data_IF_405184650483
#
_entry.id   IF_405184650483
#
_cell.length_a   1.000
_cell.length_b   1.000
_cell.length_c   1.000
_cell.angle_alpha   90.00
_cell.angle_beta   90.00
_cell.angle_gamma   90.00
#
_symmetry.space_group_name_H-M   'P 1'
#
loop_
_entity.id
_entity.type
_entity.pdbx_description
1 polymer ?
#
# COMPACT_ATOMS: atom_id res chain seq x y z
N UNK A 1 18.87 -24.44 -45.41
CA UNK A 1 19.04 -23.59 -44.35
C UNK A 1 17.16 -22.83 -44.68
N UNK A 2 16.35 -23.00 -44.23
CA UNK A 2 15.12 -22.62 -44.13
C UNK A 2 15.13 -20.68 -43.38
N UNK A 3 14.57 -20.12 -43.94
CA UNK A 3 14.21 -18.58 -43.27
C UNK A 3 13.73 -18.77 -42.50
N UNK A 4 13.66 -18.03 -41.26
CA UNK A 4 13.17 -18.23 -40.31
C UNK A 4 11.11 -17.14 -40.61
N UNK A 5 11.08 -16.41 -41.60
CA UNK A 5 10.37 -16.17 -41.92
C UNK A 5 9.36 -17.36 -42.92
N UNK A 6 9.86 -17.95 -43.78
CA UNK A 6 9.16 -19.07 -44.56
C UNK A 6 8.83 -20.01 -43.57
N UNK A 7 9.02 -20.20 -42.18
CA UNK A 7 8.81 -21.41 -41.51
C UNK A 7 7.18 -20.46 -41.22
N UNK A 8 7.39 -19.51 -40.73
CA UNK A 8 6.11 -18.66 -39.87
C UNK A 8 5.12 -18.63 -40.88
N UNK A 9 5.41 -18.26 -41.93
CA UNK A 9 3.89 -17.91 -43.20
C UNK A 9 3.36 -19.47 -43.47
N UNK A 10 4.33 -20.84 -43.24
CA UNK A 10 4.05 -21.61 -43.51
C UNK A 10 2.77 -22.50 -42.12
N UNK A 11 3.48 -22.01 -40.83
CA UNK A 11 2.53 -22.31 -40.26
C UNK A 11 1.20 -21.50 -39.99
N UNK A 12 0.99 -20.28 -40.31
CA UNK A 12 -0.01 -18.93 -40.35
C UNK A 12 -1.28 -19.89 -41.36
N UNK A 13 -0.15 -20.30 -42.62
CA UNK A 13 -1.46 -20.96 -43.64
C UNK A 13 -1.95 -22.01 -43.29
N UNK A 14 -1.52 -23.53 -42.47
CA UNK A 14 -1.76 -24.39 -41.78
C UNK A 14 -2.59 -23.85 -40.92
N UNK A 15 -2.55 -23.11 -40.14
CA UNK A 15 -3.52 -22.72 -38.77
C UNK A 15 -4.63 -22.41 -39.54
N UNK A 16 -4.76 -21.45 -41.06
CA UNK A 16 -5.49 -20.80 -41.18
C UNK A 16 -6.74 -21.65 -42.45
N UNK A 17 -6.05 -22.91 -43.06
CA UNK A 17 -6.85 -23.99 -43.59
C UNK A 17 -7.68 -24.73 -42.92
N UNK A 18 -7.12 -24.92 -41.29
CA UNK A 18 -8.23 -25.50 -40.47
C UNK A 18 -9.30 -24.55 -39.90
N UNK A 19 -8.96 -23.75 -40.21
CA UNK A 19 -10.59 -23.22 -38.85
C UNK A 19 -11.10 -22.01 -40.05
N UNK A 20 -10.03 -21.54 -41.05
CA UNK A 20 -10.46 -21.14 -42.19
C UNK A 20 -9.87 -19.13 -41.39
N UNK A 21 -10.15 -18.25 -42.34
CA UNK A 21 -9.42 -17.20 -42.62
C UNK A 21 -9.77 -16.22 -41.33
N UNK A 22 -11.67 -16.35 -40.98
CA UNK A 22 -12.39 -15.27 -39.73
C UNK A 22 -12.01 -16.19 -38.67
N UNK A 23 -11.87 -17.22 -38.39
CA UNK A 23 -11.41 -18.13 -37.01
C UNK A 23 -10.25 -18.13 -36.97
N UNK A 24 -8.83 -17.93 -37.73
CA UNK A 24 -7.36 -17.31 -37.97
C UNK A 24 -7.60 -16.10 -36.96
N UNK A 25 -8.03 -15.09 -37.84
CA UNK A 25 -8.76 -13.62 -36.95
C UNK A 25 -8.89 -13.35 -35.72
N UNK A 26 -10.33 -14.57 -35.31
CA UNK A 26 -10.56 -14.54 -34.19
C UNK A 26 -10.01 -14.87 -33.01
N UNK A 27 -9.31 -15.90 -33.32
CA UNK A 27 -8.48 -16.59 -32.36
C UNK A 27 -7.07 -15.84 -32.32
N UNK A 28 -6.38 -14.95 -32.92
CA UNK A 28 -5.48 -13.81 -33.32
C UNK A 28 -5.76 -13.14 -32.08
N UNK A 29 -6.85 -12.63 -32.48
CA UNK A 29 -7.58 -11.44 -31.07
C UNK A 29 -7.90 -11.78 -30.32
N UNK A 30 -8.35 -12.99 -29.77
CA UNK A 30 -8.57 -13.37 -28.42
C UNK A 30 -7.42 -13.84 -27.78
N UNK A 31 -6.47 -14.22 -28.21
CA UNK A 31 -4.96 -14.46 -27.95
C UNK A 31 -4.32 -13.47 -27.29
N UNK A 32 -4.04 -11.68 -28.27
CA UNK A 32 -4.26 -10.55 -28.12
C UNK A 32 -5.06 -10.22 -26.44
N UNK A 33 -5.95 -10.03 -26.52
CA UNK A 33 -7.01 -9.52 -25.73
C UNK A 33 -6.48 -10.50 -24.27
N UNK A 34 -6.39 -12.11 -24.13
CA UNK A 34 -5.52 -12.90 -23.13
C UNK A 34 -4.75 -12.26 -22.80
N UNK A 35 -3.66 -11.87 -23.58
CA UNK A 35 -2.29 -11.17 -23.20
C UNK A 35 -2.40 -10.38 -22.55
N UNK A 36 -3.15 -9.40 -22.97
CA UNK A 36 -3.18 -7.51 -22.39
C UNK A 36 -4.18 -7.99 -21.37
N UNK A 37 -5.04 -8.54 -20.93
CA UNK A 37 -5.97 -9.16 -19.88
C UNK A 37 -5.11 -9.80 -18.46
N UNK A 38 -4.35 -10.42 -18.97
CA UNK A 38 -3.59 -11.02 -18.32
C UNK A 38 -2.37 -10.00 -17.56
N UNK A 39 -1.28 -9.24 -18.72
CA UNK A 39 -1.18 -8.05 -17.99
C UNK A 39 -1.34 -7.10 -17.02
N UNK A 40 -2.44 -6.67 -17.36
CA UNK A 40 -3.75 -5.63 -16.40
C UNK A 40 -3.42 -6.23 -14.99
N UNK A 41 -4.40 -7.75 -15.23
CA UNK A 41 -4.28 -8.36 -13.67
C UNK A 41 -3.30 -8.10 -13.21
N UNK A 42 -1.85 -8.65 -13.90
CA UNK A 42 -0.48 -8.78 -12.94
C UNK A 42 -0.49 -7.76 -12.62
N UNK A 43 -0.61 -6.49 -12.93
CA UNK A 43 -0.15 -5.04 -12.65
C UNK A 43 -1.21 -4.80 -11.69
N UNK A 44 -2.51 -4.65 -11.66
CA UNK A 44 -3.53 -4.19 -10.41
C UNK A 44 -2.85 -5.57 -9.04
N UNK A 45 -2.54 -6.95 -9.09
CA UNK A 45 -2.26 -7.61 -8.25
C UNK A 45 -0.88 -7.06 -7.89
N UNK A 46 0.21 -6.78 -8.06
CA UNK A 46 1.17 -5.89 -8.11
C UNK A 46 1.17 -4.38 -6.92
N UNK A 47 -0.02 -3.58 -7.67
CA UNK A 47 -0.17 -2.45 -7.28
C UNK A 47 -0.73 -2.53 -5.87
N UNK A 48 -2.13 -3.58 -6.12
CA UNK A 48 -2.28 -3.75 -4.76
C UNK A 48 -1.48 -4.28 -3.56
N UNK A 49 -0.76 -5.52 -3.80
CA UNK A 49 0.73 -5.64 -2.75
C UNK A 49 1.42 -4.51 -2.31
N UNK A 50 1.69 -3.49 -3.22
CA UNK A 50 2.62 -2.40 -2.93
C UNK A 50 1.94 -1.67 -2.04
N UNK A 51 0.54 -1.33 -2.50
CA UNK A 51 -0.28 -0.83 -1.63
C UNK A 51 -0.51 -1.29 0.11
N UNK A 52 -0.94 -2.51 0.20
CA UNK A 52 -0.73 -3.11 1.15
C UNK A 52 0.49 -3.50 2.24
N UNK A 53 1.75 -2.99 1.57
CA UNK A 53 2.88 -3.03 1.91
C UNK A 53 3.37 -1.42 2.52
N UNK A 54 2.77 -0.94 1.73
CA UNK A 54 2.93 0.80 2.14
C UNK A 54 2.06 1.40 3.16
N UNK A 55 1.33 1.01 3.46
CA UNK A 55 0.35 0.83 4.48
C UNK A 55 0.71 0.33 5.70
N UNK A 56 1.08 -1.02 5.51
CA UNK A 56 2.08 -0.96 7.06
C UNK A 56 3.10 -0.87 7.12
N UNK A 57 3.46 -0.45 6.26
CA UNK A 57 5.44 0.34 6.04
C UNK A 57 4.81 2.08 6.90
N UNK A 58 3.86 2.54 6.17
CA UNK A 58 3.15 3.79 6.98
C UNK A 58 2.91 4.01 9.16
N UNK A 59 1.87 2.61 8.91
CA UNK A 59 1.70 2.51 10.44
C UNK A 59 2.76 1.86 11.06
N UNK A 60 3.75 1.25 10.95
CA UNK A 60 5.08 1.22 11.73
C UNK A 60 5.63 2.57 11.63
N UNK A 61 5.47 3.51 11.05
CA UNK A 61 6.65 4.63 10.71
C UNK A 61 5.59 5.27 11.65
N UNK A 62 4.47 5.84 12.03
CA UNK A 62 3.70 6.48 12.80
C UNK A 62 3.39 5.91 14.14
N UNK A 63 3.95 4.40 14.59
CA UNK A 63 4.25 3.79 15.81
C UNK A 63 5.52 5.04 16.19
N UNK A 64 6.67 4.59 15.13
CA UNK A 64 8.33 4.99 15.95
C UNK A 64 7.54 6.82 16.12
N UNK A 65 6.79 7.25 15.27
CA UNK A 65 6.94 8.84 15.81
C UNK A 65 5.93 9.09 16.90
N UNK A 66 5.17 8.37 17.32
CA UNK A 66 4.32 8.12 18.22
C UNK A 66 5.03 7.67 19.78
N UNK A 67 6.04 6.85 19.43
CA UNK A 67 6.87 6.32 20.59
C UNK A 67 7.97 7.07 21.04
N UNK A 68 8.69 8.10 19.75
CA UNK A 68 9.17 9.05 20.26
C UNK A 68 8.68 10.11 20.83
N UNK A 69 7.80 10.53 20.36
CA UNK A 69 7.48 11.64 21.11
C UNK A 69 6.69 11.39 22.47
N UNK A 70 6.59 9.99 22.64
CA UNK A 70 5.93 9.89 24.38
C UNK A 70 7.42 9.94 25.00
N UNK A 71 8.25 9.31 24.66
CA UNK A 71 9.64 9.52 25.42
C UNK A 71 10.23 10.66 25.18
N UNK A 72 10.11 11.85 24.18
CA UNK A 72 10.34 13.21 24.84
C UNK A 72 9.49 13.89 25.80
N UNK A 73 8.00 13.36 25.61
CA UNK A 73 7.15 13.75 26.79
C UNK A 73 7.52 13.59 28.02
N UNK A 74 8.04 11.88 28.21
CA UNK A 74 8.28 11.56 29.54
C UNK A 74 9.84 12.20 29.91
N UNK A 75 10.77 13.30 28.78
CA UNK A 75 11.61 13.64 29.58
C UNK A 75 11.27 15.02 29.89
N UNK A 76 10.23 15.19 30.19
CA UNK A 76 9.67 16.88 30.40
C UNK A 76 10.30 17.68 29.09
N UNK A 77 10.16 17.63 27.84
CA UNK A 77 9.85 17.96 26.67
C UNK A 77 9.08 18.96 26.54
N UNK A 78 9.12 20.37 26.37
CA UNK A 78 8.12 20.92 25.68
C UNK A 78 7.82 20.99 24.45
N UNK A 79 6.64 20.69 24.05
CA UNK A 79 6.36 21.33 22.73
C UNK A 79 5.09 21.77 21.76
N UNK A 80 5.58 22.59 20.91
CA UNK A 80 4.45 23.39 20.38
C UNK A 80 2.73 22.49 19.99
N UNK A 81 1.95 23.33 20.00
CA UNK A 81 0.45 22.46 19.49
C UNK A 81 0.25 21.95 18.20
N UNK A 82 1.00 22.40 17.64
CA UNK A 82 1.21 22.12 15.94
C UNK A 82 1.86 20.76 15.69
N UNK A 83 2.98 20.45 16.61
CA UNK A 83 3.68 19.30 16.55
C UNK A 83 2.43 18.28 17.42
N UNK A 84 2.10 18.69 18.14
CA UNK A 84 0.99 17.69 19.18
C UNK A 84 0.08 17.16 17.93
N UNK A 85 -0.66 18.24 17.49
CA UNK A 85 -1.27 17.84 16.27
C UNK A 85 -1.16 16.93 15.48
N UNK A 86 -0.06 16.94 14.85
CA UNK A 86 1.13 16.51 13.90
C UNK A 86 0.87 14.75 14.44
N UNK A 87 1.10 14.61 15.66
CA UNK A 87 1.14 13.41 16.40
C UNK A 87 0.09 12.56 16.81
N UNK A 88 -1.07 13.47 16.58
CA UNK A 88 -2.30 12.98 16.98
C UNK A 88 -2.72 12.30 15.94
N UNK A 89 -1.98 13.21 14.97
CA UNK A 89 -2.99 12.51 13.06
C UNK A 89 -2.04 11.14 12.58
N UNK A 90 -0.91 11.22 13.51
CA UNK A 90 -0.01 9.68 13.47
C UNK A 90 -1.10 8.81 14.15
N UNK A 91 -1.45 8.77 15.38
CA UNK A 91 -2.33 8.24 16.33
C UNK A 91 -3.37 7.98 15.52
N UNK A 92 -3.87 8.27 15.10
CA UNK A 92 -5.26 8.13 14.41
C UNK A 92 -5.33 6.91 12.81
N UNK A 93 -4.13 7.45 12.06
CA UNK A 93 -3.59 6.59 10.87
C UNK A 93 -3.23 5.24 11.42
N UNK A 94 -2.23 5.19 12.61
CA UNK A 94 -1.99 3.79 13.23
C UNK A 94 -3.23 3.01 14.27
N UNK A 95 -4.34 3.96 14.78
CA UNK A 95 -5.04 3.10 15.15
C UNK A 95 -6.04 2.72 13.97
N UNK A 96 -6.63 3.79 12.87
CA UNK A 96 -7.08 2.74 12.09
C UNK A 96 -6.29 1.57 11.32
N UNK A 97 -4.94 1.26 11.01
CA UNK A 97 -4.50 0.55 10.49
C UNK A 97 -4.82 -0.70 11.66
N UNK A 98 -4.67 -0.31 12.87
CA UNK A 98 -4.59 -1.85 13.59
C UNK A 98 -6.22 -2.07 14.00
N UNK A 99 -7.28 -1.32 13.71
CA UNK A 99 -8.81 -1.33 13.68
C UNK A 99 -8.75 -2.68 12.55
N UNK A 100 -8.12 -2.37 11.25
CA UNK A 100 -8.32 -3.47 9.99
C UNK A 100 -7.36 -4.53 10.17
N UNK A 101 -6.51 -4.58 11.23
CA UNK A 101 -5.69 -5.67 10.58
C UNK A 101 -4.89 -6.22 12.50
N UNK A 102 -6.69 -6.96 12.99
CA UNK A 102 -5.98 -7.30 14.33
C UNK A 102 -4.74 -8.29 14.70
N UNK A 103 -4.30 -9.00 13.69
CA UNK A 103 -2.61 -9.52 14.22
C UNK A 103 -1.55 -8.62 14.64
N UNK A 104 -2.15 -7.10 14.32
CA UNK A 104 -0.87 -6.55 13.94
C UNK A 104 -0.15 -6.30 15.98
N UNK A 105 0.78 -6.21 15.97
CA UNK A 105 1.36 -5.87 17.80
C UNK A 105 1.17 -4.55 17.71
N UNK A 106 0.24 -4.28 18.65
CA UNK A 106 -0.02 -2.73 19.12
C UNK A 106 0.57 -2.13 20.72
N UNK A 107 0.58 -3.64 21.63
CA UNK A 107 0.46 -3.25 23.24
C UNK A 107 1.77 -2.08 23.61
N UNK A 108 2.80 -1.85 23.08
CA UNK A 108 3.92 -0.73 23.49
C UNK A 108 3.15 0.32 22.93
N UNK A 109 2.36 0.68 21.52
CA UNK A 109 1.99 2.15 21.53
C UNK A 109 0.65 2.38 22.16
N UNK A 110 -0.48 1.79 22.84
CA UNK A 110 -1.36 2.10 23.52
C UNK A 110 -1.42 2.45 24.48
N UNK A 111 0.12 2.67 25.38
CA UNK A 111 -0.03 3.46 26.76
C UNK A 111 0.71 4.77 26.33
N UNK A 112 1.55 4.85 24.79
CA UNK A 112 2.13 5.83 24.93
C UNK A 112 1.15 6.53 24.04
N UNK A 113 0.22 6.40 23.41
CA UNK A 113 -0.94 7.12 23.03
C UNK A 113 -1.79 7.83 23.84
N UNK A 114 -2.20 6.84 24.93
CA UNK A 114 -2.95 7.46 26.11
C UNK A 114 -1.70 8.74 26.92
N UNK A 115 -0.70 8.77 27.30
CA UNK A 115 -0.24 9.84 27.76
C UNK A 115 -0.56 10.60 27.01
N UNK A 116 0.15 10.76 25.62
CA UNK A 116 -0.08 11.86 24.57
C UNK A 116 -1.33 12.36 24.98
N UNK A 117 -1.93 11.85 24.69
CA UNK A 117 -3.73 12.05 24.67
C UNK A 117 -3.94 13.14 26.25
N UNK A 118 -3.68 12.39 27.27
CA UNK A 118 -3.52 13.18 28.02
C UNK A 118 -2.77 14.30 28.64
N UNK A 119 -0.94 13.93 28.12
CA UNK A 119 -0.79 15.93 27.97
C UNK A 119 -1.03 16.66 27.09
N UNK A 120 -1.94 16.36 26.42
CA UNK A 120 -2.18 17.16 24.95
C UNK A 120 -3.68 18.10 25.79
N UNK A 121 -4.24 17.39 26.54
CA UNK A 121 -5.23 17.78 27.01
C UNK A 121 -5.21 18.75 28.18
N UNK A 122 -3.94 18.52 29.06
CA UNK A 122 -3.32 19.44 30.11
C UNK A 122 -2.75 20.40 29.74
N UNK A 123 -1.82 20.45 28.12
CA UNK A 123 -1.39 21.67 27.66
C UNK A 123 -2.57 22.51 27.33
N UNK A 124 -3.91 22.16 26.89
CA UNK A 124 -4.63 22.71 26.52
C UNK A 124 -5.61 23.84 27.74
N UNK A 125 -5.83 22.86 28.85
CA UNK A 125 -6.38 23.33 30.42
C UNK A 125 -5.54 24.43 30.66
N UNK A 126 -4.16 24.35 30.43
CA UNK A 126 -3.08 24.88 31.49
C UNK A 126 -2.70 26.16 30.42
N UNK A 127 -2.68 26.21 29.32
CA UNK A 127 -2.37 26.97 28.25
C UNK A 127 -0.59 26.75 27.90
N UNK A 128 -0.13 25.52 28.58
CA UNK A 128 1.16 24.98 28.48
C UNK A 128 1.78 24.27 27.19
N UNK A 129 1.45 25.18 26.44
CA UNK A 129 2.36 25.11 25.10
C UNK A 129 3.60 25.96 24.56
N UNK A 130 4.42 25.68 24.09
CA UNK A 130 5.47 26.25 23.82
C UNK A 130 5.47 27.71 22.96
#
# INVERSE_FOLDING_TARGET
MIEPATLITAIVAIVAAIFGSTGFWQWMSDRSKGGVRASIDALRKDLDKMKTSEDEREAKNSRRRILRFNDELLRKVDHSKEYFDDILSDVDTYEEYCENHHGFQNGKAVMAIENIRRCYRLCVEEDKFL
#
